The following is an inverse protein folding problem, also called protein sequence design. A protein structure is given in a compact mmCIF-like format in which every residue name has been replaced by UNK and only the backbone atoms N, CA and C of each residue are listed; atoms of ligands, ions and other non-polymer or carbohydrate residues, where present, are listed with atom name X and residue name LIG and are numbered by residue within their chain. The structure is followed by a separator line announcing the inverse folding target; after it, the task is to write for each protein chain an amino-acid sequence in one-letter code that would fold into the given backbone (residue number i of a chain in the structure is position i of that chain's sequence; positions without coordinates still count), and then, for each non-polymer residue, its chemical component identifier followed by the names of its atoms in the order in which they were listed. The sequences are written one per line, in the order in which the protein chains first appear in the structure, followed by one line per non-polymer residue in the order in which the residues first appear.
data_IF_930827152978
#
_entry.id   IF_930827152978
#
_cell.length_a   1.000
_cell.length_b   1.000
_cell.length_c   1.000
_cell.angle_alpha   90.00
_cell.angle_beta   90.00
_cell.angle_gamma   90.00
#
_symmetry.space_group_name_H-M   'P 1'
#
loop_
_entity.id
_entity.type
_entity.pdbx_description
1 polymer ?
#
# COMPACT_ATOMS: atom_id res chain seq x y z
N UNK A 1 2.77 -17.93 35.17
CA UNK A 1 2.11 -19.24 34.60
C UNK A 1 2.30 -18.96 32.75
N UNK A 2 2.61 -19.71 32.24
CA UNK A 2 2.69 -19.56 30.66
C UNK A 2 1.47 -20.05 30.32
N UNK A 3 0.28 -19.64 30.41
CA UNK A 3 -1.08 -19.90 30.11
C UNK A 3 -1.49 -19.38 28.88
N UNK A 4 -0.71 -19.09 27.57
CA UNK A 4 -1.22 -18.67 26.73
C UNK A 4 -2.68 -19.69 25.61
N UNK A 5 -3.75 -19.45 26.23
CA UNK A 5 -4.73 -20.35 25.49
C UNK A 5 -5.02 -19.91 24.07
N UNK A 6 -4.89 -20.26 23.32
CA UNK A 6 -5.64 -20.26 21.80
C UNK A 6 -7.35 -20.77 21.36
N UNK A 7 -7.89 -20.70 21.50
CA UNK A 7 -9.07 -20.51 20.95
C UNK A 7 -9.55 -19.77 19.09
N UNK A 8 -9.77 -21.60 18.53
CA UNK A 8 -10.67 -21.13 16.80
C UNK A 8 -11.85 -21.51 17.19
N UNK A 9 -12.71 -20.66 16.83
CA UNK A 9 -14.34 -20.68 17.12
C UNK A 9 -14.89 -20.35 15.24
N UNK A 10 -15.26 -21.63 15.09
CA UNK A 10 -16.08 -21.95 13.49
C UNK A 10 -17.66 -21.79 14.22
N UNK A 11 -18.47 -21.87 13.33
CA UNK A 11 -19.91 -21.73 13.55
C UNK A 11 -20.43 -22.77 13.74
N UNK A 12 -19.89 -23.69 13.72
CA UNK A 12 -20.45 -25.26 14.35
C UNK A 12 -19.27 -26.15 15.64
N UNK A 13 -17.86 -25.67 15.84
CA UNK A 13 -17.03 -25.90 16.48
C UNK A 13 -16.27 -25.16 17.62
N UNK A 14 -15.92 -25.16 18.66
CA UNK A 14 -14.75 -24.40 19.37
C UNK A 14 -13.81 -25.10 19.69
N UNK A 15 -12.74 -25.16 19.35
CA UNK A 15 -11.17 -25.31 19.70
C UNK A 15 -10.49 -24.78 20.89
N UNK A 16 -10.01 -25.43 21.31
CA UNK A 16 -9.09 -25.04 22.25
C UNK A 16 -7.60 -25.38 22.66
N UNK A 17 -6.73 -24.68 22.58
CA UNK A 17 -5.41 -24.95 22.64
C UNK A 17 -4.39 -24.19 23.39
N UNK A 18 -3.52 -24.68 24.04
CA UNK A 18 -2.25 -24.20 24.51
C UNK A 18 -1.29 -24.12 23.70
N UNK A 19 -0.49 -23.00 23.88
CA UNK A 19 0.42 -22.55 22.58
C UNK A 19 2.01 -23.58 23.53
N UNK A 20 1.85 -23.45 24.40
CA UNK A 20 2.97 -23.77 25.15
C UNK A 20 3.22 -24.84 26.19
N UNK A 21 3.14 -25.97 25.56
CA UNK A 21 2.58 -27.04 26.24
C UNK A 21 3.11 -28.26 27.52
N UNK A 22 4.98 -27.99 26.92
CA UNK A 22 5.93 -28.41 27.97
C UNK A 22 7.02 -27.47 28.01
N UNK A 23 7.70 -27.31 29.67
CA UNK A 23 8.94 -26.59 29.29
C UNK A 23 10.06 -27.40 30.30
N UNK A 24 11.00 -26.99 30.02
CA UNK A 24 12.45 -27.50 30.83
C UNK A 24 13.27 -26.62 31.06
N UNK A 25 13.80 -26.69 32.17
CA UNK A 25 14.58 -25.37 32.84
C UNK A 25 15.86 -26.22 33.16
N UNK A 26 16.90 -26.30 32.31
CA UNK A 26 18.76 -26.30 32.65
C UNK A 26 19.08 -25.36 33.87
N UNK A 27 19.01 -25.68 34.70
CA UNK A 27 19.82 -24.84 36.10
C UNK A 27 21.28 -25.07 36.11
N UNK A 28 21.95 -26.13 35.41
CA UNK A 28 23.29 -25.82 35.04
C UNK A 28 23.96 -24.96 33.84
N UNK A 29 23.31 -24.92 33.13
CA UNK A 29 23.76 -24.09 31.60
C UNK A 29 22.53 -23.09 31.75
N UNK A 30 21.98 -22.69 32.18
CA UNK A 30 20.77 -21.27 32.71
C UNK A 30 20.11 -21.27 31.22
N UNK A 31 19.43 -21.90 30.56
CA UNK A 31 18.42 -21.73 29.63
C UNK A 31 17.06 -22.18 29.45
N UNK A 32 15.98 -21.92 28.72
CA UNK A 32 15.17 -22.49 29.38
C UNK A 32 14.11 -22.95 28.32
N UNK A 33 14.05 -24.66 27.68
CA UNK A 33 13.24 -24.92 26.73
C UNK A 33 11.65 -24.73 26.64
N UNK A 34 11.34 -24.33 25.96
CA UNK A 34 9.99 -24.19 25.95
C UNK A 34 9.39 -25.04 24.37
N UNK A 35 8.66 -25.84 24.40
CA UNK A 35 7.78 -26.94 23.46
C UNK A 35 6.82 -26.34 23.20
N UNK A 36 6.17 -26.05 21.41
CA UNK A 36 5.37 -25.54 21.21
C UNK A 36 4.07 -26.07 20.66
N UNK A 37 2.71 -26.85 20.29
CA UNK A 37 1.94 -27.46 20.44
C UNK A 37 2.58 -27.91 18.59
N UNK A 38 2.27 -29.04 17.89
CA UNK A 38 2.47 -29.52 16.79
C UNK A 38 1.48 -28.53 15.96
N UNK A 39 0.08 -28.70 16.63
CA UNK A 39 -1.01 -28.18 15.84
C UNK A 39 -0.92 -27.04 15.85
N UNK A 40 -0.37 -25.79 16.17
CA UNK A 40 0.44 -24.74 16.29
C UNK A 40 1.44 -24.18 16.08
N UNK A 41 1.76 -24.83 15.34
CA UNK A 41 3.11 -25.10 14.47
C UNK A 41 2.85 -23.65 13.31
N UNK A 42 2.21 -23.94 12.86
CA UNK A 42 2.20 -22.57 11.91
C UNK A 42 1.49 -21.45 12.48
N UNK A 43 1.09 -20.72 13.30
CA UNK A 43 1.39 -19.84 14.01
C UNK A 43 2.70 -18.70 14.21
N UNK A 44 3.57 -20.13 14.53
CA UNK A 44 4.97 -19.43 15.01
C UNK A 44 5.80 -18.88 13.87
N UNK A 45 5.45 -20.69 12.98
CA UNK A 45 6.18 -20.08 11.54
C UNK A 45 5.81 -20.61 10.59
N UNK A 46 4.77 -20.22 10.06
CA UNK A 46 3.82 -19.99 8.74
C UNK A 46 3.31 -18.83 8.94
N UNK A 47 4.28 -17.93 8.76
CA UNK A 47 4.15 -15.88 8.75
C UNK A 47 3.95 -15.88 7.58
N UNK A 48 2.88 -16.08 6.40
CA UNK A 48 3.54 -15.94 5.01
C UNK A 48 2.89 -14.26 4.95
N UNK A 49 1.82 -14.28 5.36
CA UNK A 49 1.44 -12.55 4.91
C UNK A 49 0.40 -12.26 5.96
N UNK A 50 0.40 -10.47 6.10
CA UNK A 50 -0.32 -9.96 7.16
C UNK A 50 0.13 -9.59 8.63
N UNK A 51 1.38 -9.91 8.58
CA UNK A 51 2.49 -9.45 9.98
C UNK A 51 3.11 -8.65 9.85
N UNK A 52 3.09 -7.95 11.10
CA UNK A 52 4.10 -6.29 11.07
C UNK A 52 5.79 -7.14 11.54
N UNK A 53 6.72 -6.68 11.00
CA UNK A 53 8.08 -7.06 11.17
C UNK A 53 8.71 -5.80 11.80
N UNK A 54 9.09 -6.34 12.85
CA UNK A 54 10.52 -5.05 14.01
C UNK A 54 11.54 -5.63 14.34
N UNK A 55 12.43 -5.21 14.51
CA UNK A 55 13.30 -5.42 15.01
C UNK A 55 13.17 -5.32 16.63
N UNK A 56 13.45 -6.72 17.18
CA UNK A 56 13.40 -6.88 18.66
C UNK A 56 14.43 -5.51 20.11
N UNK A 57 15.22 -4.90 19.27
CA UNK A 57 16.01 -3.83 19.74
C UNK A 57 15.47 -3.15 20.06
N UNK A 58 14.22 -2.27 18.67
CA UNK A 58 13.38 -1.59 19.17
C UNK A 58 12.59 -1.80 20.46
N UNK A 59 11.71 -3.13 20.69
CA UNK A 59 10.88 -3.04 21.62
C UNK A 59 11.53 -2.98 22.79
N UNK A 60 13.09 -3.76 23.29
CA UNK A 60 13.53 -3.96 24.41
C UNK A 60 13.99 -2.75 25.02
N UNK A 61 14.18 -1.54 24.57
CA UNK A 61 13.96 -0.06 25.09
C UNK A 61 13.22 0.41 25.87
N UNK A 62 11.77 -0.07 25.24
CA UNK A 62 10.70 0.47 25.86
C UNK A 62 10.32 -0.26 27.33
N UNK A 63 10.33 0.54 28.25
CA UNK A 63 9.78 0.76 29.84
C UNK A 63 8.24 0.36 29.93
N UNK A 64 7.59 1.15 29.52
CA UNK A 64 6.10 0.92 29.53
C UNK A 64 5.09 0.22 28.71
N UNK A 65 4.83 -0.88 29.56
CA UNK A 65 3.74 -1.94 28.71
C UNK A 65 2.53 -1.43 27.99
N UNK A 66 1.61 -0.22 27.97
CA UNK A 66 1.58 0.54 27.08
C UNK A 66 2.44 1.05 26.14
N UNK A 67 3.65 1.59 26.09
CA UNK A 67 4.21 1.81 25.02
C UNK A 67 4.74 0.79 24.16
N UNK A 68 4.90 -0.30 24.63
CA UNK A 68 5.05 -1.62 24.08
C UNK A 68 4.03 -2.34 22.99
N UNK A 69 2.75 -2.43 23.60
CA UNK A 69 1.55 -2.37 22.91
C UNK A 69 0.83 -1.77 21.84
N UNK A 70 1.49 -0.11 22.09
CA UNK A 70 1.13 0.87 21.30
C UNK A 70 1.92 0.76 20.00
N UNK A 71 3.63 0.42 20.48
CA UNK A 71 4.77 0.81 19.41
C UNK A 71 4.36 -0.67 18.32
N UNK A 72 3.36 -1.60 18.81
CA UNK A 72 3.25 -3.20 17.97
C UNK A 72 1.90 -2.35 16.84
N UNK A 73 1.11 -1.53 17.58
CA UNK A 73 -0.22 -1.18 16.32
C UNK A 73 0.09 -0.44 15.71
N UNK A 74 1.36 0.98 16.03
CA UNK A 74 1.83 1.79 15.24
C UNK A 74 2.78 1.45 14.19
N UNK A 75 3.90 0.48 14.51
CA UNK A 75 4.55 -0.43 13.40
C UNK A 75 3.09 -1.27 12.20
N UNK A 76 2.34 -1.47 12.39
CA UNK A 76 1.70 -1.90 11.57
C UNK A 76 0.78 -0.60 10.50
N UNK A 77 1.13 0.35 11.42
CA UNK A 77 0.81 1.59 10.04
C UNK A 77 2.08 2.65 9.56
N UNK A 78 3.04 1.81 9.78
CA UNK A 78 4.52 2.63 9.42
C UNK A 78 4.72 3.04 8.24
N UNK A 79 4.12 2.84 6.88
CA UNK A 79 3.91 2.81 5.88
C UNK A 79 2.96 4.25 5.96
N UNK A 80 2.17 4.04 6.11
CA UNK A 80 0.84 5.08 6.49
C UNK A 80 1.22 6.02 6.75
N UNK A 81 1.44 6.73 7.56
CA UNK A 81 2.20 7.15 9.04
C UNK A 81 0.88 7.90 9.61
N UNK A 82 -0.20 7.16 9.66
CA UNK A 82 -1.43 7.53 9.87
C UNK A 82 -2.35 6.74 10.32
N UNK A 83 -2.53 6.22 11.61
CA UNK A 83 -3.83 5.40 12.43
C UNK A 83 -4.85 5.94 12.63
N UNK A 84 -6.20 5.51 12.61
CA UNK A 84 -7.32 6.54 13.53
C UNK A 84 -7.85 5.33 14.37
N UNK A 85 -8.15 5.38 15.60
CA UNK A 85 -8.99 4.13 16.36
C UNK A 85 -9.96 4.99 17.00
N UNK A 86 -10.96 4.05 17.49
CA UNK A 86 -12.45 4.21 18.39
C UNK A 86 -11.28 4.46 19.98
N UNK A 87 -12.25 4.86 20.85
CA UNK A 87 -11.50 4.85 22.03
C UNK A 87 -11.70 3.98 22.71
N UNK A 88 -12.87 3.03 22.36
CA UNK A 88 -13.12 1.82 22.92
C UNK A 88 -12.29 0.56 22.46
N UNK A 89 -12.07 0.71 21.15
CA UNK A 89 -11.05 -0.49 20.58
C UNK A 89 -9.44 -0.19 20.92
N UNK A 90 -9.38 1.28 21.49
CA UNK A 90 -8.15 1.59 22.01
C UNK A 90 -7.81 1.25 23.46
N UNK A 91 -9.09 1.22 23.82
CA UNK A 91 -8.85 0.77 25.31
C UNK A 91 -8.60 -0.69 25.78
N UNK A 92 -9.38 -1.52 24.43
CA UNK A 92 -9.42 -2.65 24.47
C UNK A 92 -8.06 -3.35 24.13
N UNK A 93 -7.63 -2.75 23.37
CA UNK A 93 -6.16 -3.33 22.40
C UNK A 93 -5.06 -3.18 23.40
N UNK A 94 -5.08 -2.04 24.40
CA UNK A 94 -4.28 -1.59 25.28
C UNK A 94 -4.08 -1.82 26.85
N UNK A 95 -5.59 -3.24 27.07
CA UNK A 95 -5.94 -3.37 28.28
C UNK A 95 -5.86 -2.53 29.31
N UNK A 96 -6.87 -1.20 29.03
CA UNK A 96 -6.73 0.11 29.96
C UNK A 96 -8.05 -0.37 30.76
N UNK A 97 -7.87 -0.48 32.19
CA UNK A 97 -9.02 -0.28 32.79
C UNK A 97 -10.13 0.05 32.43
N UNK A 98 -11.38 0.44 33.05
CA UNK A 98 -12.30 1.13 32.79
C UNK A 98 -12.43 2.13 33.69
N UNK A 99 -12.17 1.83 34.83
CA UNK A 99 -12.11 3.42 35.88
C UNK A 99 -11.08 4.15 35.42
N UNK A 100 -10.49 4.07 34.22
CA UNK A 100 -9.58 4.81 33.92
C UNK A 100 -10.46 6.51 33.27
N UNK A 101 -10.54 7.62 33.42
CA UNK A 101 -11.02 8.38 33.11
C UNK A 101 -10.11 9.04 32.15
N UNK A 102 -10.48 10.30 31.18
CA UNK A 102 -9.51 10.38 30.05
C UNK A 102 -8.67 11.14 30.66
N UNK A 103 -8.88 12.27 31.63
CA UNK A 103 -7.65 12.49 32.46
C UNK A 103 -6.19 11.40 32.84
N UNK A 104 -6.31 10.19 33.01
CA UNK A 104 -5.73 9.22 33.34
C UNK A 104 -5.08 8.63 32.60
N UNK A 105 -6.16 8.20 31.58
CA UNK A 105 -5.53 8.04 29.74
C UNK A 105 -4.34 8.84 29.54
N UNK A 106 -4.78 10.47 29.45
CA UNK A 106 -3.28 11.40 29.41
C UNK A 106 -2.67 11.04 29.94
N UNK A 107 -2.71 11.42 31.74
CA UNK A 107 -1.57 10.99 32.35
C UNK A 107 -0.38 9.60 32.35
N UNK A 108 -1.32 8.54 32.22
CA UNK A 108 -0.81 7.60 32.40
C UNK A 108 -0.41 6.72 31.53
N UNK A 109 -1.07 6.72 30.24
CA UNK A 109 -1.05 5.79 28.99
C UNK A 109 -0.56 6.62 27.85
N UNK A 110 -1.17 7.64 27.15
CA UNK A 110 -0.63 8.71 26.42
C UNK A 110 1.17 9.51 26.50
N UNK A 111 0.79 9.96 27.78
CA UNK A 111 2.30 10.76 27.89
C UNK A 111 3.27 9.81 28.28
N UNK A 112 3.50 8.51 28.82
CA UNK A 112 4.65 7.26 28.36
C UNK A 112 4.57 7.06 27.09
N UNK A 113 3.54 6.80 26.10
CA UNK A 113 3.68 6.66 25.05
C UNK A 113 4.52 7.42 24.05
N UNK A 114 3.85 8.73 24.23
CA UNK A 114 4.59 9.82 23.44
C UNK A 114 6.41 10.18 23.75
N UNK A 115 6.26 9.99 25.16
CA UNK A 115 7.52 10.21 25.97
C UNK A 115 8.91 9.27 24.60
N UNK A 116 8.25 7.64 24.74
CA UNK A 116 8.77 6.55 24.86
C UNK A 116 9.13 6.29 23.28
N UNK A 117 8.02 6.50 22.75
CA UNK A 117 7.80 6.28 21.15
C UNK A 117 8.74 7.70 20.39
N UNK A 118 8.28 8.87 20.69
CA UNK A 118 8.79 10.10 19.44
C UNK A 118 10.33 9.74 19.30
N UNK A 119 11.50 8.75 19.93
CA UNK A 119 12.88 8.45 18.94
C UNK A 119 12.40 7.46 18.39
N UNK A 120 11.44 7.01 18.11
CA UNK A 120 11.43 5.47 17.37
C UNK A 120 10.41 5.97 15.88
N UNK A 121 9.59 7.01 16.35
CA UNK A 121 8.39 7.78 15.70
C UNK A 121 8.65 8.91 15.11
N UNK A 122 9.43 9.70 14.09
CA UNK A 122 9.82 10.88 13.98
C UNK A 122 8.36 11.63 13.76
N UNK A 123 8.08 12.85 14.28
CA UNK A 123 6.99 13.80 14.20
C UNK A 123 5.71 13.07 14.68
N UNK A 124 5.46 11.94 15.59
CA UNK A 124 4.49 11.52 16.46
C UNK A 124 3.68 12.34 17.01
N UNK A 125 2.40 12.67 17.07
CA UNK A 125 1.44 13.28 17.18
C UNK A 125 0.60 12.61 17.48
N UNK A 126 -0.42 13.10 18.64
CA UNK A 126 -1.77 12.37 19.00
C UNK A 126 -2.78 13.39 18.70
N UNK A 127 -3.69 13.56 18.08
CA UNK A 127 -5.22 14.49 17.96
C UNK A 127 -6.68 13.40 18.59
N UNK A 128 -7.20 14.02 19.07
CA UNK A 128 -8.25 13.42 19.95
C UNK A 128 -9.65 14.20 19.60
N UNK A 129 -10.25 13.27 18.91
CA UNK A 129 -11.14 13.63 17.69
C UNK A 129 -12.50 13.54 19.27
N UNK A 130 -13.25 14.83 18.97
CA UNK A 130 -14.73 14.97 19.84
C UNK A 130 -16.10 14.46 18.79
N UNK A 131 -16.74 13.78 19.64
CA UNK A 131 -17.74 13.26 19.28
C UNK A 131 -18.47 13.94 18.60
N UNK A 132 -19.33 14.24 17.46
CA UNK A 132 -19.95 15.16 16.46
C UNK A 132 -21.08 16.06 17.37
N UNK A 133 -21.88 15.48 18.54
CA UNK A 133 -22.55 16.25 19.43
C UNK A 133 -21.83 15.49 20.64
N UNK A 134 -21.34 16.58 21.47
CA UNK A 134 -20.94 16.94 23.01
C UNK A 134 -19.46 16.95 23.06
N UNK A 135 -18.55 16.80 24.34
CA UNK A 135 -17.16 16.92 24.57
C UNK A 135 -16.73 15.45 24.97
N UNK A 136 -17.24 14.07 24.55
CA UNK A 136 -16.87 13.03 25.05
C UNK A 136 -15.77 13.06 23.36
N UNK A 137 -14.78 12.32 23.90
CA UNK A 137 -13.88 12.04 22.63
C UNK A 137 -14.39 10.60 22.20
N UNK A 138 -14.26 10.70 20.90
CA UNK A 138 -14.70 9.11 20.06
C UNK A 138 -13.55 8.52 19.48
N UNK A 139 -12.51 9.64 19.01
CA UNK A 139 -11.61 8.70 18.04
C UNK A 139 -10.02 9.60 18.79
N UNK A 140 -9.11 8.52 18.64
CA UNK A 140 -7.90 9.32 18.91
C UNK A 140 -7.06 8.93 17.53
N UNK A 141 -6.71 9.84 16.83
CA UNK A 141 -5.57 10.00 15.36
C UNK A 141 -4.05 9.94 15.81
N UNK A 142 -3.85 8.83 15.47
CA UNK A 142 -2.23 8.90 15.53
C UNK A 142 -1.30 9.51 14.31
N UNK A 143 -0.84 10.49 14.10
CA UNK A 143 0.44 11.03 12.99
C UNK A 143 1.39 10.98 13.26
N UNK A 144 2.21 10.11 12.37
CA UNK A 144 3.78 10.05 12.39
C UNK A 144 4.37 10.01 11.03
N UNK A 145 6.18 10.06 10.63
CA UNK A 145 6.32 10.25 9.59
C UNK A 145 6.46 8.62 8.56
N UNK A 146 5.98 8.12 7.77
CA UNK A 146 6.02 7.21 6.64
C UNK A 146 7.33 6.78 6.88
N UNK A 147 7.82 5.55 7.10
CA UNK A 147 8.67 5.00 6.92
C UNK A 147 9.02 4.47 5.34
N UNK A 148 10.33 4.94 4.86
CA UNK A 148 10.16 4.87 3.33
C UNK A 148 10.25 3.60 2.98
N UNK A 149 9.62 2.70 2.62
CA UNK A 149 9.32 1.22 1.71
C UNK A 149 11.13 1.45 0.85
N UNK A 150 11.98 0.45 0.98
CA UNK A 150 13.02 -0.03 0.59
C UNK A 150 12.27 -0.84 -0.50
N UNK A 151 12.30 0.22 -1.60
CA UNK A 151 11.62 -0.60 -2.77
C UNK A 151 12.22 -1.49 -3.43
N UNK A 152 11.79 -2.62 -3.51
CA UNK A 152 13.47 -3.42 -4.64
C UNK A 152 12.63 -3.49 -5.91
N UNK A 153 11.49 -2.53 -6.20
CA UNK A 153 10.85 -2.55 -7.84
C UNK A 153 11.00 -1.17 -7.70
N UNK A 154 12.01 -0.64 -8.89
CA UNK A 154 11.61 0.68 -9.48
C UNK A 154 9.45 0.39 -9.95
N UNK A 155 9.20 1.56 -8.88
CA UNK A 155 7.82 1.57 -9.50
C UNK A 155 8.21 2.96 -10.26
N UNK A 156 8.03 3.31 -11.79
CA UNK A 156 8.12 4.25 -12.43
C UNK A 156 7.07 5.09 -11.78
N UNK A 157 7.99 6.13 -11.59
CA UNK A 157 7.29 7.62 -10.88
C UNK A 157 6.47 7.78 -12.08
N UNK A 158 4.99 7.91 -11.66
CA UNK A 158 4.12 8.48 -12.54
C UNK A 158 4.85 10.15 -12.42
N UNK A 159 5.24 10.38 -13.49
CA UNK A 159 5.40 12.05 -13.72
C UNK A 159 4.44 12.73 -13.90
N UNK A 160 4.07 13.68 -13.68
CA UNK A 160 2.63 14.81 -13.58
C UNK A 160 1.98 14.10 -14.64
N UNK A 161 0.83 13.52 -14.52
CA UNK A 161 -0.79 13.85 -15.73
C UNK A 161 -0.44 15.31 -15.84
N UNK A 162 0.08 16.02 -16.09
CA UNK A 162 0.00 17.72 -16.64
C UNK A 162 0.49 18.26 -17.88
N UNK A 163 0.76 17.33 -18.84
CA UNK A 163 1.05 17.75 -20.47
C UNK A 163 0.27 16.85 -21.29
N UNK A 164 -0.64 17.63 -22.03
CA UNK A 164 -1.58 17.09 -22.87
C UNK A 164 -1.23 16.33 -23.74
N UNK A 165 -1.68 15.06 -23.92
CA UNK A 165 -1.09 14.18 -25.15
C UNK A 165 -1.67 15.02 -26.34
N UNK A 166 -0.34 15.40 -26.79
CA UNK A 166 -0.59 15.61 -28.25
C UNK A 166 -0.58 14.04 -29.21
N UNK A 167 -1.56 14.20 -29.81
CA UNK A 167 -1.88 12.99 -30.31
C UNK A 167 -1.14 13.03 -31.58
N UNK A 168 0.04 12.14 -31.62
CA UNK A 168 0.93 11.86 -32.75
C UNK A 168 0.29 11.06 -33.77
N UNK A 169 0.12 10.97 -34.80
CA UNK A 169 -0.79 10.46 -35.59
C UNK A 169 0.39 9.58 -36.45
N UNK A 170 0.33 7.90 -36.16
CA UNK A 170 0.84 6.86 -36.42
C UNK A 170 0.56 6.18 -37.99
N UNK A 171 0.60 7.17 -38.96
CA UNK A 171 0.54 7.09 -40.34
C UNK A 171 1.96 6.59 -40.81
N UNK A 172 2.12 5.22 -41.24
CA UNK A 172 3.46 4.83 -41.51
C UNK A 172 3.66 5.48 -43.08
N UNK A 173 3.16 6.45 -43.27
CA UNK A 173 3.29 7.13 -44.78
C UNK A 173 4.83 7.33 -44.87
N UNK A 174 5.91 6.66 -46.08
CA UNK A 174 7.02 6.84 -45.93
C UNK A 174 7.19 8.10 -46.75
N UNK A 175 8.60 8.99 -46.09
CA UNK A 175 8.78 10.18 -46.56
C UNK A 175 9.10 10.61 -47.66
N UNK A 176 9.18 9.67 -49.04
CA UNK A 176 9.17 10.27 -50.14
C UNK A 176 7.58 10.21 -50.63
N UNK A 177 6.56 10.61 -50.14
CA UNK A 177 5.62 10.56 -50.36
C UNK A 177 4.94 12.26 -50.09
N UNK A 178 5.63 12.50 -48.96
CA UNK A 178 5.60 13.76 -48.51
C UNK A 178 6.34 14.89 -49.19
N UNK A 179 7.49 14.31 -49.73
CA UNK A 179 8.62 15.25 -50.87
C UNK A 179 8.06 15.31 -52.32
N UNK A 180 6.95 14.51 -52.92
CA UNK A 180 6.31 14.75 -53.86
C UNK A 180 5.20 15.98 -53.60
N UNK A 181 5.86 16.98 -53.36
CA UNK A 181 5.01 18.52 -53.56
C UNK A 181 5.56 18.36 -54.96
N UNK A 182 4.80 18.45 -55.91
CA UNK A 182 4.63 18.84 -57.61
C UNK A 182 5.69 19.80 -57.52
N UNK A 183 6.63 19.48 -58.16
CA UNK A 183 7.90 20.41 -59.02
C UNK A 183 7.24 21.27 -60.13
N UNK A 184 7.47 22.37 -59.70
CA UNK A 184 6.76 23.67 -60.87
C UNK A 184 6.52 23.39 -62.52
N UNK A 185 5.01 23.51 -62.65
CA UNK A 185 4.72 23.57 -64.11
C UNK A 185 5.81 23.94 -64.85
N UNK A 186 6.00 22.81 -65.85
CA UNK A 186 6.03 22.85 -66.94
C UNK A 186 5.91 23.47 -68.27
N UNK A 187 6.29 24.63 -68.68
CA UNK A 187 5.12 24.81 -69.87
C UNK A 187 4.59 23.75 -70.45
N UNK A 188 3.24 23.68 -70.68
CA UNK A 188 2.38 23.00 -71.60
C UNK A 188 2.77 23.60 -73.18
N UNK A 189 3.74 22.44 -73.49
CA UNK A 189 3.91 22.27 -74.99
C UNK A 189 2.94 21.09 -75.38
N UNK A 190 1.62 21.69 -76.15
CA UNK A 190 0.67 20.85 -76.28
C UNK A 190 1.27 20.05 -77.49
N UNK A 191 1.09 18.50 -77.22
CA UNK A 191 1.57 17.50 -77.97
C UNK A 191 0.33 17.37 -78.92
N UNK A 192 0.28 17.25 -80.36
CA UNK A 192 -1.44 16.92 -80.63
C UNK A 192 -1.61 15.22 -80.65
N UNK A 193 -0.73 14.43 -80.88
CA UNK A 193 -0.84 13.19 -80.88
C UNK A 193 -1.02 12.48 -79.49
N UNK A 194 -0.74 12.86 -78.51
CA UNK A 194 -1.06 12.57 -76.94
C UNK A 194 -2.71 12.81 -76.91
N UNK A 195 -3.34 13.74 -77.52
CA UNK A 195 -4.42 14.15 -77.46
C UNK A 195 -5.51 13.24 -78.16
N UNK A 196 -4.84 12.88 -79.19
CA UNK A 196 -5.91 11.99 -80.11
C UNK A 196 -5.53 10.29 -79.38
N UNK A 197 -4.78 10.33 -79.19
CA UNK A 197 -4.56 8.65 -77.88
C UNK A 197 -5.42 8.91 -76.85
N UNK A 198 -5.43 9.97 -76.39
CA UNK A 198 -6.36 10.04 -75.19
C UNK A 198 -8.07 10.20 -75.67
N UNK A 199 -8.46 10.61 -76.57
CA UNK A 199 -9.44 10.68 -77.10
C UNK A 199 -9.92 9.19 -77.79
N UNK A 200 -9.36 8.68 -78.59
CA UNK A 200 -9.07 7.33 -78.61
C UNK A 200 -9.66 6.31 -77.66
N UNK A 201 -8.61 6.80 -76.99
CA UNK A 201 -8.85 5.12 -75.36
C UNK A 201 -10.17 6.02 -75.01
N UNK A 202 -10.74 6.62 -74.75
CA UNK A 202 -11.98 7.18 -73.91
C UNK A 202 -13.31 6.75 -74.98
N UNK A 203 -12.91 6.51 -76.32
CA UNK A 203 -13.88 5.98 -77.12
C UNK A 203 -14.23 4.70 -77.05
N UNK A 204 -12.87 3.76 -76.77
CA UNK A 204 -12.71 2.53 -76.82
C UNK A 204 -13.11 2.08 -75.36
N UNK A 205 -12.91 2.79 -74.31
CA UNK A 205 -13.55 3.14 -73.20
C UNK A 205 -15.29 3.41 -73.12
N UNK A 206 -15.79 3.91 -73.50
CA UNK A 206 -17.34 3.94 -74.32
C UNK A 206 -18.01 2.38 -74.72
N UNK A 207 -16.91 2.28 -75.78
CA UNK A 207 -17.31 1.14 -76.48
C UNK A 207 -17.67 -0.01 -75.69
N UNK A 208 -16.57 -0.01 -75.24
CA UNK A 208 -16.48 -1.28 -73.72
C UNK A 208 -17.57 -1.45 -72.69
N UNK A 209 -18.45 -0.38 -72.38
CA UNK A 209 -19.11 -0.17 -71.75
C UNK A 209 -21.06 -0.18 -72.18
N UNK A 210 -20.92 -0.31 -73.82
CA UNK A 210 -22.54 -0.92 -74.38
C UNK A 210 -22.22 -1.92 -75.40
N UNK A 211 -21.59 -2.87 -75.38
CA UNK A 211 -21.51 -4.10 -75.47
C UNK A 211 -21.90 -4.79 -74.03
#
# INVERSE_FOLDING_TARGET
MLDIRYTIRTETKIKKFVLFYKYEIDISEKYLEIATSPDLKYILNSITDNFTKFELKEMTHLKSTYSKNMFRLLKQYKHTGYMKIKIEDFRERLDIPESYRMSNINQFVLTPIIKELSPIFSNLNINKVKAKKGRKIEWLEFTFDAEKRIHNKRQPQMANIGKSRQYISREKTPKWLEERTYEKPTQNEYDPQLEKEREAFLKQLQVDWEE
#
